data_IF_845229819595
#
_entry.id   IF_845229819595
#
_cell.length_a   1.000
_cell.length_b   1.000
_cell.length_c   1.000
_cell.angle_alpha   90.00
_cell.angle_beta   90.00
_cell.angle_gamma   90.00
#
_symmetry.space_group_name_H-M   'P 1'
#
loop_
_entity.id
_entity.type
_entity.pdbx_description
1 polymer ?
#
# COMPACT_ATOMS: atom_id res chain seq x y z
N UNK A 1 -13.88 53.42 20.56
CA UNK A 1 -12.11 53.70 20.44
C UNK A 1 -11.56 52.34 19.63
N UNK A 2 -11.52 52.38 18.61
CA UNK A 2 -10.54 51.94 17.48
C UNK A 2 -9.31 51.91 17.31
N UNK A 3 -8.34 51.49 17.77
CA UNK A 3 -6.61 51.18 17.88
C UNK A 3 -6.17 50.06 17.68
N UNK A 4 -5.88 49.35 16.52
CA UNK A 4 -5.18 48.36 16.69
C UNK A 4 -4.47 48.00 15.42
N UNK A 5 -4.01 48.74 14.80
CA UNK A 5 -3.30 49.18 13.00
C UNK A 5 -2.35 47.62 13.42
N UNK A 6 -2.59 46.61 12.18
CA UNK A 6 -2.39 46.04 11.65
C UNK A 6 -1.22 46.87 10.73
N UNK A 7 0.45 46.33 11.23
CA UNK A 7 1.24 46.79 10.58
C UNK A 7 1.29 46.08 8.97
N UNK A 8 1.72 47.38 8.35
CA UNK A 8 1.71 46.40 6.94
C UNK A 8 3.44 45.70 7.07
N UNK A 9 2.96 43.94 7.20
CA UNK A 9 3.92 43.77 6.95
C UNK A 9 5.03 43.85 5.70
N UNK A 10 6.31 44.13 5.68
CA UNK A 10 6.95 44.80 4.99
C UNK A 10 7.61 43.82 3.81
N UNK A 11 7.16 44.17 2.68
CA UNK A 11 7.37 43.30 1.52
C UNK A 11 8.77 43.07 1.74
N UNK A 12 9.02 41.66 1.54
CA UNK A 12 10.31 41.55 1.92
C UNK A 12 11.37 42.48 0.09
N UNK A 13 12.23 42.53 0.41
CA UNK A 13 13.09 42.53 -1.06
C UNK A 13 13.39 41.71 -1.60
N UNK A 14 13.20 41.28 -2.96
CA UNK A 14 13.02 40.26 -3.56
C UNK A 14 14.49 39.94 -4.75
N UNK A 15 15.02 38.98 -4.53
CA UNK A 15 16.30 39.31 -4.97
C UNK A 15 15.62 38.37 -6.56
N UNK A 16 14.71 38.33 -6.63
CA UNK A 16 13.98 37.65 -8.06
C UNK A 16 14.33 37.74 -9.43
N UNK A 17 15.34 38.94 -9.70
CA UNK A 17 16.14 39.01 -10.95
C UNK A 17 17.74 37.96 -10.57
N UNK A 18 18.17 37.60 -9.74
CA UNK A 18 19.06 36.73 -9.37
C UNK A 18 19.04 35.26 -9.66
N UNK A 19 17.48 34.75 -9.43
CA UNK A 19 16.71 33.95 -9.38
C UNK A 19 17.31 32.80 -10.91
N UNK A 20 17.03 33.64 -11.67
CA UNK A 20 18.03 32.31 -13.20
C UNK A 20 18.92 32.41 -13.24
N UNK A 21 19.42 33.24 -12.90
CA UNK A 21 20.94 32.99 -12.64
C UNK A 21 21.81 31.86 -11.50
N UNK A 22 20.85 31.77 -10.66
CA UNK A 22 21.05 31.18 -9.05
C UNK A 22 20.93 29.36 -9.85
N UNK A 23 19.53 29.24 -10.30
CA UNK A 23 18.87 28.02 -11.03
C UNK A 23 19.90 27.58 -12.13
N UNK A 24 19.95 28.47 -13.20
CA UNK A 24 21.45 27.65 -14.07
C UNK A 24 22.74 27.30 -13.33
N UNK A 25 23.06 27.99 -12.46
CA UNK A 25 24.05 27.38 -11.65
C UNK A 25 24.46 26.17 -10.95
N UNK A 26 22.87 26.17 -10.51
CA UNK A 26 22.40 24.71 -9.69
C UNK A 26 22.50 23.64 -10.54
N UNK A 27 22.21 23.48 -12.16
CA UNK A 27 21.60 22.78 -12.55
C UNK A 27 22.85 22.39 -13.21
N UNK A 28 23.98 23.24 -13.18
CA UNK A 28 25.13 22.97 -13.77
C UNK A 28 25.99 22.18 -12.49
N UNK A 29 26.10 22.33 -11.85
CA UNK A 29 26.59 22.10 -10.01
C UNK A 29 25.86 20.43 -10.24
N UNK A 30 24.39 20.13 -10.43
CA UNK A 30 24.09 18.82 -10.25
C UNK A 30 24.43 17.76 -11.58
N UNK A 31 25.08 18.45 -12.39
CA UNK A 31 25.45 17.54 -13.35
C UNK A 31 27.33 17.57 -13.01
N UNK A 32 27.59 18.19 -12.07
CA UNK A 32 28.95 17.81 -11.76
C UNK A 32 28.90 17.14 -10.68
N UNK A 33 27.99 16.89 -9.69
CA UNK A 33 28.01 16.24 -8.68
C UNK A 33 27.06 15.03 -8.72
N UNK A 34 26.43 14.30 -9.34
CA UNK A 34 25.39 13.68 -9.42
C UNK A 34 25.73 12.95 -11.03
N UNK A 35 25.72 11.68 -10.77
CA UNK A 35 26.29 10.97 -12.27
C UNK A 35 25.21 10.78 -13.37
N UNK A 36 24.17 10.72 -12.70
CA UNK A 36 23.06 10.39 -13.44
C UNK A 36 22.19 11.38 -14.12
N UNK A 37 22.68 13.18 -13.64
CA UNK A 37 22.68 14.42 -14.24
C UNK A 37 23.56 15.05 -15.34
N UNK A 38 24.84 14.23 -14.83
CA UNK A 38 25.87 14.31 -16.01
C UNK A 38 26.06 13.84 -17.08
N UNK A 39 25.01 12.61 -17.30
CA UNK A 39 24.48 12.21 -18.86
C UNK A 39 23.54 12.31 -19.09
N UNK A 40 22.76 13.45 -18.58
CA UNK A 40 21.63 14.05 -19.31
C UNK A 40 22.40 15.40 -20.63
N UNK A 41 21.18 15.52 -22.01
CA UNK A 41 21.87 16.82 -22.45
C UNK A 41 21.80 17.77 -21.91
N UNK A 42 23.05 18.84 -22.51
CA UNK A 42 23.17 20.24 -21.89
C UNK A 42 22.02 20.93 -21.95
N UNK A 43 21.26 20.79 -23.31
CA UNK A 43 19.62 21.53 -23.36
C UNK A 43 18.52 21.31 -22.22
N UNK A 44 18.89 19.94 -22.02
CA UNK A 44 17.90 19.67 -21.00
C UNK A 44 18.06 20.49 -19.37
N UNK A 45 19.73 20.01 -19.15
CA UNK A 45 20.22 21.04 -18.08
C UNK A 45 19.56 22.34 -18.02
N UNK A 46 20.04 22.94 -19.07
CA UNK A 46 19.65 24.47 -18.86
C UNK A 46 18.19 24.45 -19.28
N UNK A 47 17.18 24.06 -20.15
CA UNK A 47 15.86 24.32 -20.12
C UNK A 47 14.86 23.61 -19.09
N UNK A 48 14.95 22.81 -18.30
CA UNK A 48 14.28 22.01 -17.73
C UNK A 48 14.67 21.99 -16.18
N UNK A 49 16.10 21.47 -16.34
CA UNK A 49 16.54 21.39 -14.72
C UNK A 49 16.23 23.13 -14.16
N UNK A 50 17.15 23.79 -14.62
CA UNK A 50 17.46 24.95 -14.22
C UNK A 50 15.78 25.99 -14.21
N UNK A 51 14.91 25.41 -15.07
CA UNK A 51 13.66 26.35 -14.87
C UNK A 51 12.97 25.65 -14.31
N UNK A 52 13.05 24.58 -13.14
CA UNK A 52 12.63 23.72 -12.02
C UNK A 52 13.09 24.40 -10.81
N UNK A 53 14.42 24.51 -11.12
CA UNK A 53 14.92 25.18 -9.59
C UNK A 53 14.68 26.62 -9.75
N UNK A 54 14.63 27.55 -10.25
CA UNK A 54 13.68 28.57 -10.62
C UNK A 54 12.53 28.70 -10.05
N UNK A 55 11.80 27.83 -10.50
CA UNK A 55 9.90 27.58 -9.74
C UNK A 55 10.09 27.56 -8.35
N UNK A 56 11.06 26.23 -8.00
CA UNK A 56 10.94 26.32 -6.57
C UNK A 56 11.63 27.32 -5.52
N UNK A 57 12.75 28.38 -6.19
CA UNK A 57 13.14 29.48 -6.07
C UNK A 57 12.33 30.65 -5.48
N UNK A 58 11.24 30.67 -6.61
CA UNK A 58 9.84 31.80 -6.47
C UNK A 58 8.97 31.42 -5.38
N UNK A 59 8.44 29.86 -5.00
CA UNK A 59 7.96 29.51 -4.25
C UNK A 59 8.64 29.71 -2.87
N UNK A 60 9.60 29.91 -2.70
CA UNK A 60 10.05 30.13 -1.15
C UNK A 60 9.70 31.62 -0.56
N UNK A 61 9.28 32.32 -1.93
CA UNK A 61 9.30 33.73 -1.83
C UNK A 61 7.61 34.10 -2.16
N UNK A 62 6.53 33.47 -2.61
CA UNK A 62 5.18 33.36 -3.28
C UNK A 62 4.52 33.07 -1.89
N UNK A 63 3.40 33.84 -1.26
CA UNK A 63 2.24 33.27 -0.76
C UNK A 63 1.32 32.70 -0.99
N UNK A 64 1.20 32.53 -2.23
CA UNK A 64 0.51 31.24 -3.23
C UNK A 64 1.60 30.58 -3.90
N UNK A 65 1.73 29.44 -3.92
CA UNK A 65 2.14 28.14 -4.58
C UNK A 65 1.36 27.10 -5.89
N UNK A 66 -0.05 27.65 -5.96
CA UNK A 66 -0.43 26.85 -6.93
C UNK A 66 0.08 25.96 -7.84
N UNK A 67 -0.04 24.62 -8.05
CA UNK A 67 0.73 23.69 -9.18
C UNK A 67 2.45 23.47 -8.81
N UNK A 68 2.72 23.87 -7.93
CA UNK A 68 3.90 23.65 -7.53
C UNK A 68 3.99 22.02 -6.85
N UNK A 69 3.52 21.59 -6.58
CA UNK A 69 3.19 20.10 -6.20
C UNK A 69 2.85 19.26 -7.64
N UNK A 70 2.19 19.46 -8.47
CA UNK A 70 2.01 18.96 -9.92
C UNK A 70 2.75 18.95 -10.56
N UNK A 71 4.01 20.06 -10.44
CA UNK A 71 5.10 20.51 -11.15
C UNK A 71 6.28 19.74 -10.98
N UNK A 72 6.01 19.16 -9.70
CA UNK A 72 7.14 18.26 -9.00
C UNK A 72 6.62 16.85 -9.02
N UNK A 73 5.51 16.32 -9.06
CA UNK A 73 4.79 15.16 -10.17
C UNK A 73 5.56 15.10 -11.11
N UNK A 74 4.97 15.83 -11.78
CA UNK A 74 5.52 15.56 -13.52
C UNK A 74 7.19 15.91 -13.43
N UNK A 75 7.68 16.67 -12.75
CA UNK A 75 9.22 16.35 -12.31
C UNK A 75 10.11 14.78 -12.58
N UNK A 76 9.45 14.20 -11.50
CA UNK A 76 8.85 12.55 -10.97
C UNK A 76 8.88 11.84 -12.08
N UNK A 77 8.27 11.89 -12.72
CA UNK A 77 7.60 10.86 -13.63
C UNK A 77 8.91 11.15 -15.29
N UNK A 78 9.60 12.52 -15.24
CA UNK A 78 9.92 12.80 -16.51
C UNK A 78 11.25 12.24 -15.74
N UNK A 79 11.66 12.39 -15.09
CA UNK A 79 12.77 11.95 -14.31
C UNK A 79 13.47 10.52 -14.59
N UNK A 80 12.03 9.61 -14.01
CA UNK A 80 12.12 7.97 -14.40
C UNK A 80 12.55 7.74 -15.99
N UNK A 81 11.49 8.28 -16.69
CA UNK A 81 12.02 8.21 -18.44
C UNK A 81 12.89 8.42 -19.04
N UNK A 82 13.78 9.71 -18.05
CA UNK A 82 15.00 9.98 -19.11
C UNK A 82 16.00 9.20 -18.00
N UNK A 83 15.84 7.87 -17.55
CA UNK A 83 16.99 6.66 -16.45
C UNK A 83 17.56 7.75 -15.26
N UNK A 84 17.14 8.74 -14.92
CA UNK A 84 17.58 9.64 -13.79
C UNK A 84 17.40 8.47 -12.33
N UNK A 85 18.12 8.26 -11.65
CA UNK A 85 18.06 7.18 -10.69
C UNK A 85 16.84 7.91 -9.79
N UNK A 86 15.71 7.42 -8.61
CA UNK A 86 15.17 7.72 -7.47
C UNK A 86 16.33 8.97 -6.45
N UNK A 87 17.92 7.91 -5.85
CA UNK A 87 18.24 8.35 -5.46
C UNK A 87 18.98 9.76 -5.78
N UNK A 88 19.46 9.23 -7.61
CA UNK A 88 20.36 11.22 -8.22
C UNK A 88 18.94 12.09 -8.15
N UNK A 89 17.73 11.72 -8.75
CA UNK A 89 16.60 12.87 -7.88
C UNK A 89 16.91 13.32 -7.05
N UNK A 90 16.34 12.69 -5.81
CA UNK A 90 16.51 13.15 -4.21
C UNK A 90 18.11 13.53 -4.13
N UNK A 91 19.01 13.06 -4.00
CA UNK A 91 20.69 14.10 -3.90
C UNK A 91 20.12 15.27 -4.76
N UNK A 92 19.83 15.51 -6.00
CA UNK A 92 19.17 17.04 -6.73
C UNK A 92 18.70 17.97 -5.74
N UNK A 93 17.78 17.71 -5.10
CA UNK A 93 16.87 18.37 -4.32
C UNK A 93 17.73 18.74 -2.90
N UNK A 94 18.54 17.79 -2.07
CA UNK A 94 19.36 18.49 -1.35
C UNK A 94 20.45 19.40 -1.42
N UNK A 95 20.62 19.52 -3.21
CA UNK A 95 21.72 20.13 -3.44
C UNK A 95 21.26 21.48 -3.94
N UNK A 96 20.06 21.82 -4.52
CA UNK A 96 18.63 22.48 -4.59
C UNK A 96 19.32 23.97 -3.19
N UNK A 97 18.71 23.11 -2.24
CA UNK A 97 18.23 24.11 -0.82
C UNK A 97 19.53 24.15 -0.15
N UNK A 98 20.71 23.35 -0.49
CA UNK A 98 22.34 23.90 0.29
C UNK A 98 22.57 24.93 -0.74
N UNK A 99 22.31 24.88 -2.18
CA UNK A 99 22.97 25.93 -3.31
C UNK A 99 22.11 27.68 -3.13
N UNK A 100 20.71 27.02 -3.02
CA UNK A 100 19.96 28.41 -2.49
C UNK A 100 19.74 28.97 -0.91
N UNK A 101 19.96 28.38 0.27
CA UNK A 101 21.05 29.05 0.91
C UNK A 101 22.46 29.88 0.56
N UNK A 102 23.14 28.94 0.38
CA UNK A 102 24.42 29.51 -0.12
C UNK A 102 24.34 30.87 -0.93
N UNK A 103 23.44 30.89 -2.05
CA UNK A 103 23.11 31.79 -2.60
C UNK A 103 22.89 33.26 -2.05
N UNK A 104 22.00 32.68 -0.95
CA UNK A 104 21.12 34.33 -0.07
C UNK A 104 21.86 34.38 1.09
N UNK A 105 23.28 33.23 1.27
CA UNK A 105 24.37 33.86 2.05
C UNK A 105 25.10 34.78 1.41
N UNK A 106 25.64 34.56 0.37
CA UNK A 106 26.49 35.37 -0.92
C UNK A 106 25.89 37.31 -0.75
N UNK A 107 24.39 36.86 -1.57
CA UNK A 107 23.94 37.90 -2.71
C UNK A 107 22.64 38.55 -1.23
N UNK A 108 22.47 38.21 -0.32
CA UNK A 108 21.30 38.92 0.21
C UNK A 108 21.27 38.28 1.83
N UNK A 109 22.63 38.25 2.46
CA UNK A 109 22.63 37.50 3.99
C UNK A 109 21.55 37.93 5.29
N UNK A 110 20.51 39.50 4.75
CA UNK A 110 19.74 39.57 5.73
C UNK A 110 18.49 39.15 5.38
N UNK A 111 18.35 38.21 4.29
CA UNK A 111 17.45 37.80 3.95
C UNK A 111 17.30 35.64 4.54
N UNK A 112 18.45 35.68 5.05
CA UNK A 112 18.89 34.30 4.89
C UNK A 112 17.64 33.47 6.38
N UNK A 113 18.10 34.22 7.71
CA UNK A 113 16.80 33.66 8.68
C UNK A 113 15.56 33.60 8.18
N UNK A 114 14.96 34.35 7.49
CA UNK A 114 13.83 34.32 7.09
C UNK A 114 13.16 33.38 5.75
N UNK A 115 14.58 33.18 5.11
CA UNK A 115 14.37 32.30 3.88
C UNK A 115 14.32 31.10 4.26
N UNK A 116 15.63 30.51 4.81
CA UNK A 116 15.54 29.29 5.35
C UNK A 116 14.80 28.42 5.66
N UNK A 117 13.61 28.88 6.54
CA UNK A 117 12.53 27.50 7.26
C UNK A 117 11.69 27.59 5.81
N UNK A 118 11.52 27.99 4.95
CA UNK A 118 10.86 28.64 3.76
C UNK A 118 11.50 27.50 2.39
N UNK A 119 13.10 27.99 2.41
CA UNK A 119 13.35 27.04 1.68
C UNK A 119 13.60 25.46 2.35
N UNK A 120 13.94 24.80 3.43
CA UNK A 120 13.25 23.98 3.86
C UNK A 120 11.81 23.09 3.39
N UNK A 121 10.82 24.28 3.62
CA UNK A 121 9.58 23.73 3.44
C UNK A 121 8.82 23.15 2.03
N UNK A 122 9.93 24.11 0.99
CA UNK A 122 9.59 23.84 -0.39
C UNK A 122 10.36 22.73 -0.59
N UNK A 123 11.85 22.26 -0.25
CA UNK A 123 12.08 21.08 -0.10
C UNK A 123 11.58 19.69 0.48
N UNK A 124 11.30 19.93 0.73
CA UNK A 124 10.51 19.19 1.93
C UNK A 124 9.11 18.19 0.96
N UNK A 125 8.32 19.36 0.61
CA UNK A 125 7.00 19.39 -0.29
C UNK A 125 7.14 18.91 -1.92
N UNK A 126 8.56 19.56 -2.24
CA UNK A 126 8.56 19.10 -3.93
C UNK A 126 9.57 18.24 -4.42
N UNK A 127 10.31 17.38 -3.22
CA UNK A 127 11.05 16.40 -3.16
C UNK A 127 10.02 14.95 -2.79
N UNK A 128 9.07 14.93 -2.29
CA UNK A 128 8.08 13.55 -1.91
C UNK A 128 7.14 13.80 -2.79
N UNK A 129 6.09 14.94 -3.65
CA UNK A 129 5.86 15.01 -4.64
C UNK A 129 6.48 14.79 -5.66
N UNK A 130 8.02 14.95 -6.50
CA UNK A 130 8.56 13.97 -7.00
C UNK A 130 8.84 12.57 -7.05
N UNK A 131 8.85 12.35 -5.83
CA UNK A 131 9.12 10.89 -5.36
C UNK A 131 7.89 10.12 -5.63
N UNK A 132 6.79 10.42 -5.45
CA UNK A 132 5.14 9.81 -5.78
C UNK A 132 5.64 9.64 -7.22
N UNK A 133 5.16 10.96 -8.54
CA UNK A 133 5.58 11.23 -9.81
C UNK A 133 6.57 10.14 -10.42
N UNK A 134 7.53 9.84 -9.98
CA UNK A 134 8.47 9.10 -9.58
C UNK A 134 7.75 7.25 -9.73
N UNK A 135 7.52 7.01 -8.76
CA UNK A 135 6.98 5.73 -8.95
C UNK A 135 5.93 5.58 -9.78
N UNK A 136 5.05 6.56 -9.72
CA UNK A 136 3.81 6.72 -10.55
C UNK A 136 4.10 5.78 -12.08
N UNK A 137 5.53 6.63 -12.39
CA UNK A 137 5.65 6.67 -14.30
C UNK A 137 6.62 5.41 -14.26
N UNK A 138 7.14 4.51 -12.51
CA UNK A 138 7.75 2.82 -12.73
C UNK A 138 6.47 2.24 -12.25
N UNK A 139 5.35 2.58 -12.12
CA UNK A 139 4.04 1.51 -12.29
C UNK A 139 3.80 1.20 -13.69
N UNK A 140 3.38 2.83 -14.12
CA UNK A 140 3.41 2.23 -15.74
C UNK A 140 4.49 2.00 -16.72
N UNK A 141 5.85 1.58 -16.16
CA UNK A 141 7.21 0.68 -17.07
C UNK A 141 6.87 -0.54 -16.78
N UNK A 142 5.45 -1.10 -16.49
CA UNK A 142 5.28 -2.65 -16.68
C UNK A 142 4.33 -2.97 -17.55
N UNK A 143 4.68 -4.09 -18.58
CA UNK A 143 4.07 -3.91 -19.43
C UNK A 143 2.40 -4.92 -19.25
N UNK A 144 1.20 -3.98 -19.81
CA UNK A 144 -0.11 -4.58 -19.40
C UNK A 144 -0.74 -6.14 -19.76
N UNK A 145 0.26 -6.71 -19.12
CA UNK A 145 -0.12 -7.77 -19.22
C UNK A 145 -1.59 -8.85 -17.77
N UNK A 146 -1.78 -9.44 -18.36
CA UNK A 146 -2.04 -10.07 -17.14
C UNK A 146 -1.50 -10.50 -15.80
N UNK A 147 -1.50 -10.21 -14.23
CA UNK A 147 -0.46 -10.49 -13.65
C UNK A 147 -1.38 -11.06 -12.61
N UNK A 148 -0.86 -12.12 -11.82
CA UNK A 148 -1.44 -13.02 -10.65
C UNK A 148 -0.87 -12.40 -8.84
N UNK A 149 -1.89 -11.73 -8.52
CA UNK A 149 -1.26 -10.83 -7.38
C UNK A 149 -1.98 -11.68 -6.40
N UNK A 150 -0.84 -10.95 -4.79
CA UNK A 150 -0.97 -11.60 -4.05
C UNK A 150 -0.42 -10.41 -2.96
N UNK A 151 -1.02 -10.49 -1.73
CA UNK A 151 -1.03 -9.91 -0.68
C UNK A 151 -0.98 -10.32 0.89
N UNK A 152 -0.34 -9.74 1.41
CA UNK A 152 0.26 -10.15 3.01
C UNK A 152 -0.22 -9.16 3.88
N UNK A 153 -0.88 -9.15 5.27
CA UNK A 153 -0.89 -7.91 6.18
C UNK A 153 0.72 -7.37 6.39
N UNK A 154 0.12 -6.24 6.84
CA UNK A 154 1.39 -5.44 7.36
C UNK A 154 2.69 -5.87 8.02
N UNK A 155 1.99 -6.79 8.91
CA UNK A 155 2.79 -7.55 10.31
C UNK A 155 3.80 -8.94 9.48
N UNK A 156 2.87 -9.25 8.15
CA UNK A 156 3.73 -10.42 7.50
C UNK A 156 4.14 -10.21 6.20
N UNK A 157 4.52 -8.38 6.31
CA UNK A 157 4.96 -7.91 4.36
C UNK A 157 6.47 -8.42 4.71
N UNK A 158 7.33 -8.78 5.35
CA UNK A 158 8.57 -9.67 5.40
C UNK A 158 8.59 -10.79 4.88
N UNK A 159 7.23 -11.84 4.65
CA UNK A 159 6.95 -12.71 4.13
C UNK A 159 7.49 -12.64 2.32
N UNK A 160 7.44 -11.55 1.59
CA UNK A 160 7.31 -11.21 0.38
C UNK A 160 8.90 -11.04 -0.12
N UNK A 161 9.68 -10.95 0.72
CA UNK A 161 10.73 -10.50 0.38
C UNK A 161 11.80 -11.78 -0.01
N UNK A 162 10.95 -13.04 0.70
CA UNK A 162 11.01 -14.62 0.34
C UNK A 162 10.94 -14.92 -0.76
N UNK A 163 10.11 -14.68 -1.74
CA UNK A 163 9.03 -14.44 -2.64
C UNK A 163 10.30 -15.48 -3.86
N UNK A 164 11.33 -14.49 -4.08
CA UNK A 164 12.30 -15.22 -5.57
C UNK A 164 12.80 -15.99 -5.12
N UNK A 165 13.02 -16.79 -3.88
CA UNK A 165 13.69 -18.14 -3.54
C UNK A 165 12.23 -19.43 -3.99
N UNK A 166 10.91 -18.95 -3.81
CA UNK A 166 10.05 -19.86 -4.20
C UNK A 166 9.19 -20.07 -5.65
N UNK A 167 9.82 -19.30 -6.20
CA UNK A 167 8.71 -18.45 -7.60
C UNK A 167 9.93 -19.09 -8.75
N UNK A 168 9.14 -19.24 -9.39
CA UNK A 168 10.07 -19.86 -10.78
C UNK A 168 10.26 -18.55 -11.44
N UNK A 169 10.05 -17.40 -11.34
CA UNK A 169 10.36 -15.91 -11.75
C UNK A 169 11.52 -15.58 -11.48
N UNK A 170 11.92 -14.62 -12.77
CA UNK A 170 12.97 -13.50 -12.52
C UNK A 170 12.72 -12.38 -11.97
N UNK A 171 13.81 -11.43 -11.45
CA UNK A 171 13.24 -9.81 -11.16
C UNK A 171 12.16 -9.45 -11.92
N UNK A 172 12.44 -9.50 -13.06
CA UNK A 172 11.34 -8.72 -14.16
C UNK A 172 10.13 -9.16 -14.51
N UNK A 173 9.58 -10.59 -13.62
CA UNK A 173 8.26 -11.09 -13.70
C UNK A 173 7.52 -10.61 -12.18
N UNK A 174 8.48 -9.87 -11.28
CA UNK A 174 7.52 -9.65 -10.04
C UNK A 174 7.58 -8.24 -9.91
N UNK A 175 6.72 -7.56 -9.15
CA UNK A 175 6.62 -6.03 -8.73
C UNK A 175 5.97 -5.86 -7.38
N UNK A 176 6.73 -4.92 -6.55
CA UNK A 176 6.01 -4.92 -5.34
C UNK A 176 5.63 -3.97 -5.27
N UNK A 177 4.78 -3.49 -4.45
CA UNK A 177 3.66 -2.53 -4.13
C UNK A 177 3.57 -2.57 -2.68
N UNK A 178 3.11 -1.31 -2.11
CA UNK A 178 2.25 -1.05 -0.50
C UNK A 178 1.11 -0.44 -0.59
N UNK A 179 0.05 -1.24 0.04
CA UNK A 179 -1.34 -0.68 0.12
C UNK A 179 -1.78 -0.60 1.45
N UNK A 180 -2.82 0.22 2.12
CA UNK A 180 -3.68 0.19 2.80
C UNK A 180 -3.46 -1.04 3.67
N UNK A 181 -3.38 -1.37 4.46
CA UNK A 181 -3.26 -2.42 5.57
C UNK A 181 -2.10 -3.42 4.96
N UNK A 182 -1.58 -3.84 4.16
CA UNK A 182 -0.28 -4.74 3.40
C UNK A 182 0.71 -4.24 1.98
N UNK A 183 0.85 -5.65 1.97
CA UNK A 183 2.00 -5.46 1.16
C UNK A 183 1.61 -5.96 -0.04
N UNK A 184 2.04 -5.60 -1.09
CA UNK A 184 1.61 -6.35 -2.67
C UNK A 184 2.78 -7.07 -3.07
N UNK A 185 2.57 -8.21 -3.76
CA UNK A 185 3.42 -8.99 -5.07
C UNK A 185 2.72 -9.00 -6.42
N UNK A 186 3.17 -8.54 -7.49
CA UNK A 186 2.23 -8.85 -8.61
C UNK A 186 3.16 -10.04 -9.01
N UNK A 187 3.00 -10.70 -9.58
CA UNK A 187 3.75 -11.71 -10.82
C UNK A 187 3.15 -11.84 -11.86
N UNK A 188 4.06 -11.95 -13.07
CA UNK A 188 3.61 -11.94 -14.61
C UNK A 188 3.82 -13.66 -14.62
N UNK A 189 2.96 -14.52 -14.39
CA UNK A 189 2.71 -15.65 -14.71
C UNK A 189 1.06 -16.56 -14.39
N UNK A 190 0.35 -16.74 -14.87
CA UNK A 190 -0.35 -17.53 -15.04
C UNK A 190 -0.97 -18.23 -12.70
N UNK A 191 -1.74 -17.99 -12.36
CA UNK A 191 -1.83 -18.52 -10.71
C UNK A 191 -1.34 -20.17 -10.90
N UNK A 192 -1.44 -20.76 -12.40
CA UNK A 192 -1.18 -22.59 -11.97
C UNK A 192 0.44 -22.33 -11.99
N UNK A 193 1.41 -21.68 -12.61
CA UNK A 193 2.23 -22.10 -12.89
C UNK A 193 3.16 -21.65 -11.21
N UNK A 194 2.70 -20.19 -10.50
CA UNK A 194 3.35 -20.24 -9.51
C UNK A 194 2.32 -20.78 -8.02
N UNK A 195 2.01 -21.07 -8.43
CA UNK A 195 0.39 -21.87 -7.20
C UNK A 195 1.78 -22.47 -6.30
N UNK A 196 2.67 -23.45 -6.62
CA UNK A 196 3.45 -24.38 -5.86
C UNK A 196 4.47 -23.10 -4.83
N UNK A 197 4.95 -22.65 -5.53
CA UNK A 197 5.64 -21.89 -4.60
C UNK A 197 5.51 -20.88 -3.85
N UNK A 198 4.29 -20.00 -3.98
CA UNK A 198 3.71 -19.16 -3.18
C UNK A 198 2.94 -20.32 -2.16
N UNK A 199 2.19 -21.90 -2.07
CA UNK A 199 2.21 -22.77 -1.25
C UNK A 199 3.14 -22.86 -0.31
N UNK A 200 4.52 -22.79 -1.19
CA UNK A 200 5.66 -22.80 0.11
C UNK A 200 6.08 -21.85 0.70
N UNK A 201 5.40 -20.89 0.09
CA UNK A 201 6.38 -19.30 1.09
C UNK A 201 4.88 -19.08 2.27
N UNK A 202 3.81 -19.80 1.68
CA UNK A 202 2.53 -19.55 2.96
C UNK A 202 2.87 -20.63 4.08
N UNK A 203 3.72 -21.90 3.65
CA UNK A 203 3.28 -22.92 4.87
C UNK A 203 4.64 -22.09 5.73
N UNK A 204 5.25 -21.09 6.31
CA UNK A 204 6.46 -20.87 6.97
C UNK A 204 6.20 -19.42 7.29
N UNK A 205 5.29 -18.97 6.60
CA UNK A 205 5.94 -17.00 7.01
C UNK A 205 4.33 -16.18 7.34
N UNK A 206 3.08 -16.68 6.86
CA UNK A 206 2.18 -15.54 6.52
C UNK A 206 0.74 -15.93 6.16
N UNK A 207 -0.34 -15.73 6.26
CA UNK A 207 -1.38 -15.99 5.69
C UNK A 207 -1.07 -15.48 3.95
N UNK A 208 -1.36 -15.70 2.75
CA UNK A 208 -0.95 -15.01 1.74
C UNK A 208 -2.33 -15.36 1.24
N UNK A 209 -3.38 -14.12 0.70
CA UNK A 209 -3.90 -13.66 -0.08
C UNK A 209 -3.96 -13.60 -1.68
N UNK A 210 -4.46 -14.35 -2.47
CA UNK A 210 -4.32 -14.09 -4.06
C UNK A 210 -5.49 -13.64 -4.95
N UNK A 211 -5.75 -13.14 -5.92
CA UNK A 211 -6.18 -12.88 -6.90
C UNK A 211 -5.77 -13.65 -8.19
N UNK A 212 -6.66 -14.04 -9.24
CA UNK A 212 -5.94 -14.87 -10.45
C UNK A 212 -5.31 -13.78 -11.27
N UNK A 213 -5.33 -14.18 -12.43
CA UNK A 213 -4.74 -13.31 -13.89
C UNK A 213 -5.93 -12.20 -13.90
N UNK A 214 -5.58 -10.68 -13.81
CA UNK A 214 -6.44 -10.05 -14.62
C UNK A 214 -5.40 -8.99 -14.74
N UNK A 215 -6.19 -7.71 -15.51
CA UNK A 215 -5.51 -6.18 -15.39
C UNK A 215 -4.82 -6.19 -14.02
N UNK A 216 -3.58 -5.14 -13.48
CA UNK A 216 -3.21 -5.24 -12.30
C UNK A 216 -3.71 -3.95 -11.78
N UNK A 217 -4.45 -3.16 -12.30
CA UNK A 217 -5.45 -2.21 -11.51
C UNK A 217 -6.66 -3.08 -10.82
N UNK A 218 -7.56 -3.62 -11.29
CA UNK A 218 -8.64 -4.95 -10.59
C UNK A 218 -7.96 -5.82 -9.56
N UNK A 219 -6.68 -6.35 -9.87
CA UNK A 219 -6.27 -7.38 -9.04
C UNK A 219 -5.87 -6.42 -7.86
N UNK A 220 -5.12 -5.19 -7.78
CA UNK A 220 -4.56 -4.35 -7.26
C UNK A 220 -5.86 -4.04 -5.84
N UNK A 221 -7.29 -3.88 -6.56
CA UNK A 221 -7.95 -3.15 -6.04
C UNK A 221 -8.84 -4.39 -4.81
N UNK A 222 -8.90 -5.51 -5.35
CA UNK A 222 -9.28 -6.48 -4.43
C UNK A 222 -8.35 -6.94 -3.72
N UNK A 223 -7.32 -7.43 -3.57
CA UNK A 223 -6.16 -7.21 -2.91
C UNK A 223 -6.17 -6.45 -2.13
N UNK A 224 -6.55 -4.78 -2.10
CA UNK A 224 -6.57 -3.68 -1.05
C UNK A 224 -7.51 -4.24 -0.31
N UNK A 225 -8.93 -4.26 -0.87
CA UNK A 225 -10.36 -4.77 -0.04
C UNK A 225 -9.86 -5.94 0.93
N UNK A 226 -9.27 -6.94 0.41
CA UNK A 226 -9.31 -7.85 1.14
C UNK A 226 -8.12 -8.07 2.11
N UNK A 227 -7.20 -6.54 2.38
CA UNK A 227 -5.89 -6.78 3.01
C UNK A 227 -6.92 -5.73 3.92
N UNK A 228 -7.87 -5.17 3.57
CA UNK A 228 -8.33 -4.14 4.98
C UNK A 228 -9.48 -5.30 6.11
N UNK A 229 -9.75 -6.52 4.98
CA UNK A 229 -10.63 -7.23 5.80
C UNK A 229 -9.73 -8.03 6.90
N UNK A 230 -8.69 -8.73 6.21
CA UNK A 230 -7.48 -9.40 6.56
C UNK A 230 -7.38 -9.65 8.29
N UNK A 231 -7.60 -8.35 8.73
CA UNK A 231 -7.28 -7.97 10.37
C UNK A 231 -8.48 -8.69 11.34
N UNK A 232 -9.30 -8.28 10.53
CA UNK A 232 -11.29 -9.18 11.29
C UNK A 232 -11.21 -10.66 11.29
N UNK A 233 -9.98 -11.06 10.39
CA UNK A 233 -9.94 -12.84 10.38
C UNK A 233 -8.72 -13.33 11.10
N UNK A 234 -8.88 -14.54 12.10
CA UNK A 234 -7.55 -15.26 12.46
C UNK A 234 -7.09 -16.39 10.91
N UNK A 235 -6.70 -15.74 10.10
CA UNK A 235 -6.06 -16.45 9.21
C UNK A 235 -5.00 -17.20 9.37
N UNK A 236 -4.88 -18.69 9.32
CA UNK A 236 -3.74 -19.16 9.67
C UNK A 236 -2.67 -18.90 8.47
N UNK A 237 -1.13 -19.35 8.45
CA UNK A 237 -0.28 -19.81 7.53
C UNK A 237 -1.45 -20.65 6.68
N UNK A 238 -1.10 -19.90 5.48
CA UNK A 238 -1.84 -20.92 4.51
C UNK A 238 -1.92 -19.12 3.00
N UNK A 239 -1.86 -20.14 1.87
CA UNK A 239 -2.67 -19.49 0.44
C UNK A 239 -4.44 -19.64 0.45
N UNK A 240 -4.92 -18.58 0.49
CA UNK A 240 -6.35 -18.20 0.40
C UNK A 240 -6.29 -17.18 -1.12
N UNK A 241 -7.50 -17.23 -1.43
CA UNK A 241 -8.16 -16.83 -2.68
C UNK A 241 -8.91 -15.40 -2.05
N UNK A 242 -8.86 -14.66 -2.65
CA UNK A 242 -9.58 -13.15 -2.41
C UNK A 242 -11.06 -13.36 -2.06
N UNK A 243 -11.72 -14.54 -3.47
CA UNK A 243 -12.95 -14.10 -3.18
C UNK A 243 -13.96 -14.95 -1.85
N UNK A 244 -12.90 -15.36 -0.72
CA UNK A 244 -13.42 -16.17 0.47
C UNK A 244 -13.75 -14.76 1.22
N UNK A 245 -13.77 -13.52 0.88
CA UNK A 245 -13.60 -12.57 1.77
C UNK A 245 -14.81 -11.78 1.30
N UNK A 246 -15.10 -11.51 -0.29
CA UNK A 246 -16.17 -10.49 -0.44
C UNK A 246 -17.21 -11.11 0.14
N UNK A 247 -18.24 -12.41 0.85
CA UNK A 247 -19.00 -12.31 0.97
C UNK A 247 -18.96 -11.45 2.37
N UNK A 248 -17.82 -11.79 2.62
CA UNK A 248 -17.98 -10.97 4.81
C UNK A 248 -17.75 -9.21 3.98
N UNK A 249 -17.30 -8.95 3.53
CA UNK A 249 -17.28 -7.51 2.97
C UNK A 249 -18.74 -6.44 2.84
N UNK A 250 -19.75 -7.84 2.02
CA UNK A 250 -20.81 -7.40 2.24
C UNK A 250 -21.87 -7.49 3.30
N UNK A 251 -21.62 -8.57 4.01
CA UNK A 251 -22.07 -9.01 4.84
C UNK A 251 -22.13 -7.56 6.11
N UNK A 252 -20.40 -7.02 6.20
CA UNK A 252 -20.37 -6.00 7.03
C UNK A 252 -20.90 -4.62 6.58
N UNK A 253 -21.09 -4.22 5.53
CA UNK A 253 -21.75 -3.15 4.69
C UNK A 253 -23.35 -2.81 5.46
N UNK A 254 -24.02 -3.85 5.76
CA UNK A 254 -25.15 -4.23 5.83
C UNK A 254 -25.58 -4.40 7.34
N UNK A 255 -26.17 -3.74 8.47
CA UNK A 255 -26.35 -4.09 9.75
C UNK A 255 -27.46 -5.00 9.70
N UNK A 256 -28.26 -4.78 8.78
CA UNK A 256 -29.62 -6.15 8.89
C UNK A 256 -29.05 -7.59 8.42
N UNK A 257 -28.49 -7.17 7.56
CA UNK A 257 -27.97 -8.52 7.02
C UNK A 257 -26.56 -9.12 8.05
N UNK A 258 -26.17 -8.50 9.13
CA UNK A 258 -25.34 -8.90 10.30
C UNK A 258 -25.73 -9.85 10.86
N UNK A 259 -27.12 -8.74 11.45
CA UNK A 259 -28.05 -9.22 12.55
C UNK A 259 -28.73 -10.78 11.91
N UNK A 260 -29.45 -11.09 10.89
CA UNK A 260 -29.78 -12.07 10.11
C UNK A 260 -28.88 -13.33 10.04
N UNK A 261 -27.83 -13.22 9.74
CA UNK A 261 -26.36 -14.59 9.69
C UNK A 261 -26.10 -14.60 11.12
N UNK A 262 -25.80 -13.69 12.01
CA UNK A 262 -25.47 -13.64 13.32
C UNK A 262 -26.68 -15.11 14.06
N UNK A 263 -27.54 -14.38 13.96
CA UNK A 263 -28.90 -15.38 14.56
C UNK A 263 -28.93 -16.58 14.07
N UNK A 264 -28.46 -16.97 13.06
CA UNK A 264 -28.35 -18.70 12.44
C UNK A 264 -26.87 -19.71 13.63
N UNK A 265 -25.41 -18.74 14.27
CA UNK A 265 -25.09 -19.00 14.72
C UNK A 265 -25.53 -18.42 16.39
N UNK A 266 -26.22 -17.84 16.63
CA UNK A 266 -26.83 -17.72 17.74
C UNK A 266 -26.95 -18.59 18.70
N UNK A 267 -27.86 -20.03 18.56
CA UNK A 267 -28.06 -20.87 19.45
C UNK A 267 -26.73 -21.94 19.53
N UNK A 268 -25.38 -21.32 19.32
CA UNK A 268 -24.25 -22.08 19.51
C UNK A 268 -23.53 -21.20 20.65
N UNK A 269 -23.72 -19.95 21.17
CA UNK A 269 -23.28 -19.27 21.97
C UNK A 269 -23.17 -19.53 22.84
N UNK A 270 -23.80 -20.44 23.78
CA UNK A 270 -23.51 -20.99 25.07
C UNK A 270 -23.15 -22.66 24.94
N UNK A 271 -22.47 -22.76 23.49
CA UNK A 271 -21.83 -24.15 23.41
C UNK A 271 -21.00 -24.01 22.83
N UNK A 272 -19.38 -23.49 23.36
CA UNK A 272 -18.15 -23.54 23.30
C UNK A 272 -17.72 -24.95 22.23
N UNK A 273 -17.77 -26.04 22.52
CA UNK A 273 -17.20 -27.30 22.19
C UNK A 273 -17.99 -27.62 20.92
N UNK A 274 -19.54 -27.36 21.11
CA UNK A 274 -20.25 -27.05 19.55
C UNK A 274 -19.12 -26.14 18.66
N UNK A 275 -19.38 -25.11 18.85
CA UNK A 275 -18.72 -24.11 17.99
C UNK A 275 -17.30 -24.24 17.73
N UNK A 276 -16.51 -24.76 18.77
CA UNK A 276 -15.39 -24.91 18.30
C UNK A 276 -15.21 -26.68 17.44
N UNK A 277 -16.60 -27.05 17.15
CA UNK A 277 -16.07 -28.56 16.44
C UNK A 277 -16.55 -28.23 15.24
N UNK A 278 -17.48 -27.35 15.02
CA UNK A 278 -17.98 -26.86 13.17
C UNK A 278 -17.05 -26.88 12.97
N UNK A 279 -15.97 -24.97 13.33
CA UNK A 279 -14.74 -24.91 13.27
C UNK A 279 -13.83 -25.81 12.62
N UNK A 280 -13.54 -26.41 13.38
CA UNK A 280 -12.14 -27.35 13.13
C UNK A 280 -13.48 -28.06 11.80
N UNK A 281 -14.28 -28.48 11.73
CA UNK A 281 -14.52 -29.33 10.85
C UNK A 281 -14.81 -28.57 9.16
N UNK A 282 -15.51 -27.52 9.17
CA UNK A 282 -14.79 -26.64 8.39
C UNK A 282 -13.71 -26.07 7.86
N UNK A 283 -12.53 -25.92 8.88
CA UNK A 283 -11.27 -25.56 8.52
C UNK A 283 -10.51 -27.20 7.91
N UNK A 284 -11.62 -27.80 8.32
CA UNK A 284 -10.55 -29.34 8.40
C UNK A 284 -11.28 -30.11 6.51
N UNK A 285 -11.74 -29.05 5.73
CA UNK A 285 -13.01 -29.16 4.45
C UNK A 285 -13.47 -30.15 4.83
N UNK A 286 -14.55 -30.19 5.55
CA UNK A 286 -15.51 -30.91 5.65
C UNK A 286 -15.19 -32.34 6.06
N UNK A 287 -14.07 -32.53 6.21
CA UNK A 287 -12.89 -33.96 6.96
C UNK A 287 -13.61 -34.21 8.17
N UNK A 288 -14.41 -35.42 8.65
CA UNK A 288 -14.87 -35.76 10.28
C UNK A 288 -13.49 -36.22 10.63
N UNK A 289 -12.44 -37.06 10.10
CA UNK A 289 -11.12 -37.44 10.72
C UNK A 289 -10.27 -36.40 10.81
N UNK A 290 -10.06 -35.78 9.65
CA UNK A 290 -9.23 -34.72 10.07
C UNK A 290 -9.98 -33.59 11.14
N UNK A 291 -11.13 -33.00 11.05
CA UNK A 291 -11.43 -32.54 12.50
C UNK A 291 -11.31 -33.64 13.71
N UNK A 292 -11.29 -34.50 14.24
CA UNK A 292 -11.05 -35.62 15.17
C UNK A 292 -9.54 -34.95 15.45
N UNK A 293 -8.83 -35.64 14.97
CA UNK A 293 -7.25 -35.62 15.00
C UNK A 293 -6.81 -34.41 15.27
N UNK A 294 -7.48 -33.33 14.81
CA UNK A 294 -7.49 -31.51 15.13
C UNK A 294 -8.20 -31.21 16.97
N UNK A 295 -8.85 -32.01 16.84
CA UNK A 295 -9.44 -31.89 18.56
C UNK A 295 -9.13 -32.34 19.28
N UNK A 296 -8.19 -33.85 19.03
CA UNK A 296 -8.16 -34.89 19.45
C UNK A 296 -8.97 -35.47 20.17
N UNK A 297 -10.69 -35.58 19.45
CA UNK A 297 -11.51 -36.27 20.20
C UNK A 297 -11.77 -37.50 19.16
N UNK A 298 -12.68 -38.57 19.48
CA UNK A 298 -12.96 -39.66 18.44
C UNK A 298 -13.99 -38.89 17.54
N UNK A 299 -13.69 -39.74 16.62
CA UNK A 299 -14.55 -39.52 15.22
C UNK A 299 -16.08 -39.46 15.50
N UNK A 300 -16.69 -40.59 16.37
CA UNK A 300 -17.92 -40.33 16.74
C UNK A 300 -18.41 -39.06 17.77
N UNK A 301 -17.33 -38.58 18.39
CA UNK A 301 -17.83 -37.43 19.20
C UNK A 301 -17.97 -36.13 18.18
N UNK A 302 -16.91 -35.76 17.20
CA UNK A 302 -17.65 -35.34 16.48
C UNK A 302 -18.68 -34.87 15.91
N UNK A 303 -18.97 -36.22 14.98
CA UNK A 303 -19.90 -36.26 14.36
C UNK A 303 -21.52 -36.31 15.56
N UNK A 304 -20.89 -36.69 16.52
CA UNK A 304 -22.55 -36.06 17.55
C UNK A 304 -22.40 -34.90 17.85
N UNK A 305 -21.46 -33.87 17.94
CA UNK A 305 -21.70 -32.49 18.27
C UNK A 305 -21.80 -31.64 16.75
N UNK A 306 -21.59 -32.55 15.80
CA UNK A 306 -21.83 -32.24 14.77
C UNK A 306 -23.51 -32.00 14.15
N UNK A 307 -24.45 -33.15 14.85
CA UNK A 307 -25.69 -32.84 14.56
C UNK A 307 -26.58 -32.55 15.46
N UNK A 308 -25.83 -32.54 16.40
CA UNK A 308 -26.36 -31.70 17.61
C UNK A 308 -26.41 -29.78 17.14
N UNK A 309 -25.41 -29.63 16.63
CA UNK A 309 -25.42 -28.10 16.29
C UNK A 309 -26.26 -27.62 14.87
N UNK A 310 -26.58 -28.74 13.98
CA UNK A 310 -27.83 -28.89 13.00
C UNK A 310 -29.15 -29.05 14.01
N UNK A 311 -29.15 -29.43 15.10
CA UNK A 311 -30.53 -29.55 15.54
C UNK A 311 -30.71 -28.57 15.95
N UNK A 312 -29.81 -27.67 17.01
CA UNK A 312 -30.10 -26.25 17.25
C UNK A 312 -30.16 -25.18 16.52
N UNK A 313 -29.27 -25.39 15.10
CA UNK A 313 -29.63 -23.98 14.67
C UNK A 313 -30.40 -24.53 13.30
N UNK A 314 -30.92 -25.41 13.22
CA UNK A 314 -31.97 -25.85 11.90
C UNK A 314 -31.40 -25.64 10.47
N UNK A 315 -29.86 -25.82 10.72
CA UNK A 315 -29.16 -25.94 9.04
C UNK A 315 -28.42 -27.11 9.02
N UNK A 316 -28.23 -27.83 7.93
CA UNK A 316 -28.27 -29.13 7.41
C UNK A 316 -26.31 -28.41 6.63
N UNK A 317 -25.25 -29.51 7.80
CA UNK A 317 -24.02 -30.12 7.31
C UNK A 317 -24.10 -30.26 5.67
N UNK A 318 -25.40 -31.57 4.85
CA UNK A 318 -25.29 -31.69 3.78
C UNK A 318 -25.56 -30.46 2.76
N UNK A 319 -26.41 -29.28 2.99
CA UNK A 319 -26.84 -28.31 2.24
C UNK A 319 -26.02 -27.64 1.55
N UNK A 320 -25.13 -27.08 0.88
CA UNK A 320 -24.54 -26.29 0.71
C UNK A 320 -24.91 -24.70 0.85
N UNK A 321 -26.30 -24.68 0.31
CA UNK A 321 -26.66 -23.45 0.87
C UNK A 321 -26.29 -22.89 2.62
N UNK A 322 -26.63 -24.11 3.19
CA UNK A 322 -26.67 -23.84 4.87
C UNK A 322 -25.18 -23.91 5.13
N UNK A 323 -24.42 -24.31 4.67
CA UNK A 323 -22.83 -24.94 4.54
C UNK A 323 -22.21 -23.03 4.48
N UNK A 324 -22.75 -22.85 3.47
CA UNK A 324 -22.16 -21.37 2.97
C UNK A 324 -22.42 -19.87 3.82
N UNK A 325 -24.06 -20.23 4.41
CA UNK A 325 -24.77 -19.62 5.16
C UNK A 325 -23.87 -19.36 6.85
N UNK A 326 -23.17 -20.56 7.02
CA UNK A 326 -22.72 -21.38 8.15
C UNK A 326 -21.59 -20.65 8.79
N UNK A 327 -20.27 -20.65 7.00
CA UNK A 327 -19.17 -20.79 6.94
C UNK A 327 -19.00 -18.72 7.09
N UNK A 328 -19.71 -18.23 6.66
CA UNK A 328 -20.17 -16.93 6.56
C UNK A 328 -20.15 -16.31 7.85
N UNK A 329 -21.15 -16.89 8.41
CA UNK A 329 -21.87 -16.02 9.56
C UNK A 329 -20.91 -16.57 10.82
N UNK A 330 -19.85 -17.55 10.50
CA UNK A 330 -18.76 -17.87 11.60
C UNK A 330 -17.68 -16.63 11.70
N UNK A 331 -17.30 -16.49 10.31
CA UNK A 331 -16.25 -15.64 10.12
C UNK A 331 -17.32 -14.08 10.30
N UNK A 332 -18.09 -13.76 10.28
CA UNK A 332 -18.77 -12.64 10.60
C UNK A 332 -18.80 -12.27 12.05
N UNK A 333 -18.88 -13.31 12.93
CA UNK A 333 -19.05 -13.38 14.59
C UNK A 333 -17.41 -13.28 14.78
N UNK A 334 -16.45 -13.52 14.25
CA UNK A 334 -15.06 -13.79 14.60
C UNK A 334 -14.68 -12.01 14.46
N UNK A 335 -14.74 -11.77 13.67
CA UNK A 335 -14.61 -10.25 12.71
C UNK A 335 -15.09 -9.19 13.63
N UNK A 336 -16.40 -9.21 14.07
CA UNK A 336 -17.16 -8.47 15.23
C UNK A 336 -16.40 -8.44 16.70
N UNK A 337 -16.09 -10.37 17.12
CA UNK A 337 -15.47 -10.84 18.23
C UNK A 337 -13.94 -9.95 19.05
N UNK A 338 -13.19 -9.62 17.52
CA UNK A 338 -11.71 -9.61 17.38
C UNK A 338 -11.42 -8.29 18.38
N UNK A 339 -12.40 -7.36 17.83
CA UNK A 339 -12.23 -5.99 18.06
C UNK A 339 -11.37 -4.97 17.07
N UNK A 340 -11.84 -4.14 16.98
CA UNK A 340 -10.25 -3.03 16.13
C UNK A 340 -8.90 -3.07 16.56
N UNK A 341 -8.43 -3.68 15.92
CA UNK A 341 -7.10 -3.31 16.18
C UNK A 341 -6.73 -1.79 17.16
N UNK A 342 -6.13 -1.77 18.40
CA UNK A 342 -6.31 -0.77 19.10
C UNK A 342 -4.35 -0.19 18.67
#
# INVERSE_FOLDING_TARGET
MAWGILAPRRRMGSPTRSFQVWARTMARHYAREIPDYARLHADLLERDVARVSYEYLLAVWKEEDEGLEALAVAVGERRQRQGVSLLGLLRAYRLWAKDALEALKAEAPGLLLEAAPRVAEVLDRVSEASARGYQLALRDAWPPRPVTGVGVALRDAGALVYAPRHLPLGPEGMAFAQAPGGALLFLQAPFKEVERGLRELARSQAALLWVGEGPREEVQKDLEEALLLGPLLRLPPGLYPVRFLWPLSLALESRRGQERLLRLVRPLEGQPDLLKTLEAYLGARLSLKAAARRLGLHPNTVLYRLHRAEELTGLSLERVEDLCLLQIALQLREALTAGPPG
#
